data_IF_271351239098
#
_entry.id   IF_271351239098
#
_cell.length_a   1.000
_cell.length_b   1.000
_cell.length_c   1.000
_cell.angle_alpha   90.00
_cell.angle_beta   90.00
_cell.angle_gamma   90.00
#
_symmetry.space_group_name_H-M   'P 1'
#
loop_
_entity.id
_entity.type
_entity.pdbx_description
1 polymer ?
#
# COMPACT_ATOMS: atom_id res chain seq x y z
N UNK A 1 1.44 33.53 -58.36
CA UNK A 1 0.65 32.46 -58.45
C UNK A 1 0.81 31.48 -57.02
N UNK A 2 -0.12 31.78 -55.85
CA UNK A 2 0.24 30.84 -55.00
C UNK A 2 -0.82 30.12 -54.63
N UNK A 3 -0.11 28.48 -55.13
CA UNK A 3 -0.44 27.45 -55.08
C UNK A 3 -1.30 27.00 -54.02
N UNK A 4 -2.81 27.56 -54.15
CA UNK A 4 -3.75 27.10 -53.24
C UNK A 4 -4.11 26.14 -52.34
N UNK A 5 -3.87 24.77 -53.07
CA UNK A 5 -3.80 23.51 -52.70
C UNK A 5 -2.34 22.81 -51.69
N UNK A 6 -1.45 23.74 -51.92
CA UNK A 6 -0.22 23.68 -50.83
C UNK A 6 -0.28 24.22 -49.64
N UNK A 7 -1.23 25.49 -49.96
CA UNK A 7 -1.10 25.88 -48.47
C UNK A 7 -1.96 25.19 -47.65
N UNK A 8 -3.36 24.56 -48.05
CA UNK A 8 -4.54 23.77 -47.15
C UNK A 8 -3.53 22.72 -47.07
N UNK A 9 -2.81 21.73 -47.80
CA UNK A 9 -1.94 20.46 -47.16
C UNK A 9 -1.43 20.87 -46.23
N UNK A 10 -0.71 22.47 -46.07
CA UNK A 10 0.17 22.24 -44.88
C UNK A 10 -0.19 22.43 -43.77
N UNK A 11 -1.64 23.46 -43.68
CA UNK A 11 -2.10 23.60 -42.59
C UNK A 11 -2.93 22.43 -41.80
N UNK A 12 -3.38 21.07 -43.17
CA UNK A 12 -3.96 20.48 -42.31
C UNK A 12 -2.78 19.04 -41.65
N UNK A 13 -1.67 19.65 -42.19
CA UNK A 13 -0.42 18.71 -42.25
C UNK A 13 -0.18 18.95 -40.25
N UNK A 14 -0.41 20.35 -40.34
CA UNK A 14 0.60 21.10 -39.24
C UNK A 14 -0.71 21.13 -37.79
N UNK A 15 -1.83 20.96 -38.28
CA UNK A 15 -3.22 20.87 -37.55
C UNK A 15 -3.41 18.99 -37.15
N UNK A 16 -2.88 18.52 -37.54
CA UNK A 16 -2.61 16.52 -37.26
C UNK A 16 -1.51 16.27 -36.75
N UNK A 17 -0.29 16.97 -36.85
CA UNK A 17 0.93 16.99 -36.58
C UNK A 17 0.80 17.58 -34.62
N UNK A 18 -0.01 18.54 -34.83
CA UNK A 18 -0.20 19.30 -33.70
C UNK A 18 -1.15 18.41 -32.26
N UNK A 19 -2.20 17.52 -33.13
CA UNK A 19 -2.87 16.81 -32.29
C UNK A 19 -2.16 15.54 -31.42
N UNK A 20 -1.62 15.43 -33.16
CA UNK A 20 -0.48 13.38 -32.07
C UNK A 20 0.09 14.32 -31.29
N UNK A 21 0.91 15.55 -31.58
CA UNK A 21 2.40 15.55 -30.03
C UNK A 21 1.36 15.56 -29.35
N UNK A 22 0.17 16.22 -28.76
CA UNK A 22 -0.77 16.66 -27.58
C UNK A 22 -1.54 15.46 -26.98
N UNK A 23 -1.66 14.41 -28.06
CA UNK A 23 -2.01 12.94 -28.09
C UNK A 23 -0.61 12.30 -27.07
N UNK A 24 0.13 12.33 -27.95
CA UNK A 24 1.55 11.72 -27.44
C UNK A 24 1.85 11.83 -25.96
N UNK A 25 1.77 13.06 -25.98
CA UNK A 25 1.88 13.81 -24.29
C UNK A 25 1.41 13.42 -23.29
N UNK A 26 0.10 13.67 -23.55
CA UNK A 26 -1.07 13.39 -22.86
C UNK A 26 -0.68 11.67 -22.08
N UNK A 27 -0.54 10.74 -23.47
CA UNK A 27 -0.78 9.17 -23.25
C UNK A 27 1.11 9.34 -22.61
N UNK A 28 2.03 10.10 -22.34
CA UNK A 28 3.36 10.06 -22.00
C UNK A 28 2.96 10.84 -20.17
N UNK A 29 2.16 11.61 -19.73
CA UNK A 29 1.63 11.96 -19.01
C UNK A 29 0.72 10.98 -17.96
N UNK A 30 -0.10 10.58 -18.77
CA UNK A 30 -1.29 9.26 -17.92
C UNK A 30 -0.26 8.08 -17.27
N UNK A 31 0.61 7.52 -18.21
CA UNK A 31 1.58 6.78 -18.28
C UNK A 31 3.04 7.07 -16.72
N UNK A 32 2.97 8.33 -16.33
CA UNK A 32 3.65 8.47 -15.31
C UNK A 32 2.93 8.66 -14.44
N UNK A 33 1.65 8.83 -14.64
CA UNK A 33 0.81 9.51 -13.13
C UNK A 33 0.38 7.80 -12.99
N UNK A 34 0.31 6.81 -13.83
CA UNK A 34 -0.15 5.54 -13.44
C UNK A 34 1.30 4.95 -12.80
N UNK A 35 1.92 5.44 -13.18
CA UNK A 35 3.95 4.35 -12.47
C UNK A 35 3.93 5.55 -11.26
N UNK A 36 3.48 5.88 -10.80
CA UNK A 36 3.59 6.54 -9.55
C UNK A 36 2.94 6.14 -8.79
N UNK A 37 1.54 6.36 -9.33
CA UNK A 37 0.47 5.88 -8.20
C UNK A 37 0.65 4.68 -7.60
N UNK A 38 1.02 3.75 -8.57
CA UNK A 38 1.56 2.20 -8.65
C UNK A 38 2.41 2.33 -7.05
N UNK A 39 3.46 2.90 -7.49
CA UNK A 39 4.74 3.07 -6.64
C UNK A 39 4.66 3.62 -5.49
N UNK A 40 3.53 4.44 -5.12
CA UNK A 40 3.38 5.09 -4.02
C UNK A 40 2.71 3.95 -3.62
N UNK A 41 1.52 3.13 -3.79
CA UNK A 41 0.85 2.23 -3.40
C UNK A 41 1.58 1.19 -2.94
N UNK A 42 2.79 0.69 -3.10
CA UNK A 42 3.84 -0.33 -2.98
C UNK A 42 4.34 0.68 -1.78
N UNK A 43 5.00 1.55 -1.86
CA UNK A 43 5.32 2.91 -0.40
C UNK A 43 4.60 2.39 0.45
N UNK A 44 3.65 2.50 0.37
CA UNK A 44 2.55 2.48 1.26
C UNK A 44 2.17 1.38 2.26
N UNK A 45 2.57 0.02 1.18
CA UNK A 45 2.48 -1.43 2.01
C UNK A 45 3.43 -1.27 2.79
N UNK A 46 4.60 -0.75 2.49
CA UNK A 46 5.80 -0.55 2.85
C UNK A 46 5.26 0.01 4.67
N UNK A 47 5.01 1.18 4.36
CA UNK A 47 4.54 2.15 5.69
C UNK A 47 3.90 1.43 6.39
N UNK A 48 3.46 0.28 6.10
CA UNK A 48 2.00 -0.61 6.82
C UNK A 48 2.46 -1.36 8.07
N UNK A 49 3.57 -2.31 7.06
CA UNK A 49 4.10 -3.09 7.81
C UNK A 49 5.12 -2.49 9.12
N UNK A 50 5.95 -1.67 8.52
CA UNK A 50 6.84 -0.80 9.12
C UNK A 50 5.85 -0.36 10.65
N UNK A 51 4.81 0.36 10.43
CA UNK A 51 4.15 0.77 11.48
C UNK A 51 3.44 -0.11 12.75
N UNK A 52 3.37 -1.08 12.30
CA UNK A 52 3.02 -2.26 12.98
C UNK A 52 3.62 -2.69 13.77
N UNK A 53 5.16 -2.83 13.11
CA UNK A 53 5.97 -3.69 13.81
C UNK A 53 6.82 -2.71 14.82
N UNK A 54 6.80 -1.30 14.14
CA UNK A 54 6.84 0.20 15.34
C UNK A 54 6.09 -0.27 16.67
N UNK A 55 4.77 0.02 16.46
CA UNK A 55 3.78 -0.08 17.28
C UNK A 55 3.89 -0.85 18.44
N UNK A 56 4.03 -2.13 17.82
CA UNK A 56 4.42 -3.53 18.35
C UNK A 56 5.70 -3.01 19.43
N UNK A 57 6.80 -3.17 18.80
CA UNK A 57 7.63 -2.85 19.52
C UNK A 57 7.80 -2.05 20.50
N UNK A 58 7.07 -0.82 20.17
CA UNK A 58 6.71 0.05 21.30
C UNK A 58 6.73 0.21 22.58
N UNK A 59 5.53 -0.29 22.54
CA UNK A 59 4.65 -1.31 23.59
C UNK A 59 4.64 -2.04 23.97
N UNK A 60 5.71 -3.04 23.51
CA UNK A 60 6.01 -4.50 24.02
C UNK A 60 7.75 -5.08 24.19
N UNK A 61 8.38 -4.34 23.47
CA UNK A 61 10.07 -4.63 23.16
C UNK A 61 10.51 -4.47 24.47
N UNK A 62 10.36 -3.60 26.04
CA UNK A 62 11.42 -3.85 26.99
C UNK A 62 9.71 -4.27 27.68
N UNK A 63 9.79 -5.45 28.06
CA UNK A 63 8.75 -6.49 28.80
C UNK A 63 8.70 -6.40 30.54
N UNK A 64 9.78 -5.62 30.85
CA UNK A 64 10.96 -5.42 32.33
C UNK A 64 10.07 -4.09 33.12
N UNK A 65 9.37 -3.49 32.62
CA UNK A 65 8.59 -2.44 33.65
C UNK A 65 7.72 -1.53 33.12
N UNK A 66 6.59 -1.79 32.33
CA UNK A 66 5.63 -0.78 31.82
C UNK A 66 4.58 -1.11 32.03
N UNK A 67 3.42 -0.63 32.80
CA UNK A 67 2.17 -0.61 32.54
C UNK A 67 1.72 -1.35 31.14
N UNK A 68 1.42 -2.22 30.26
CA UNK A 68 0.90 -2.64 28.84
C UNK A 68 -0.42 -1.77 28.99
N UNK A 69 -0.30 -0.36 27.64
CA UNK A 69 -1.34 0.24 27.53
C UNK A 69 -2.15 -0.34 26.41
N UNK A 70 -2.53 -1.88 26.91
CA UNK A 70 -3.40 -2.50 25.45
C UNK A 70 -4.67 -2.32 24.90
N UNK A 71 -4.97 -0.96 25.69
CA UNK A 71 -6.31 -0.84 24.90
C UNK A 71 -5.85 0.49 23.48
N UNK A 72 -4.61 1.07 24.16
CA UNK A 72 -3.95 2.27 23.48
C UNK A 72 -3.27 1.24 21.82
N UNK A 73 -2.80 -0.09 22.21
CA UNK A 73 -2.67 -0.90 20.72
C UNK A 73 -3.19 -1.31 20.39
N UNK A 74 -4.59 -2.07 21.07
CA UNK A 74 -5.89 -2.66 19.80
C UNK A 74 -6.15 -1.54 19.06
N UNK A 75 -6.49 -0.20 19.62
CA UNK A 75 -7.01 1.08 18.80
C UNK A 75 -6.59 1.24 17.93
N UNK A 76 -5.16 1.58 17.98
CA UNK A 76 -4.33 1.41 17.05
C UNK A 76 -4.31 0.00 16.14
N UNK A 77 -4.23 -1.24 16.30
CA UNK A 77 -4.19 -2.41 15.30
C UNK A 77 -5.42 -2.22 14.82
N UNK A 78 -6.52 -1.88 14.80
CA UNK A 78 -7.62 -1.73 14.75
C UNK A 78 -7.74 -0.94 13.78
N UNK A 79 -7.34 0.66 13.51
CA UNK A 79 -6.93 1.71 12.70
C UNK A 79 -6.34 1.09 11.72
N UNK A 80 -5.23 0.85 12.13
CA UNK A 80 -4.65 -0.15 10.50
C UNK A 80 -5.03 -1.33 10.15
N UNK A 81 -6.01 -2.37 10.58
CA UNK A 81 -6.71 -3.50 9.97
C UNK A 81 -7.58 -2.72 9.10
N UNK A 82 -8.45 -1.42 9.10
CA UNK A 82 -9.18 -1.10 8.41
C UNK A 82 -8.19 0.04 7.53
N UNK A 83 -7.29 0.48 7.28
CA UNK A 83 -6.42 1.24 6.60
C UNK A 83 -5.85 0.12 5.31
N UNK A 84 -5.17 -1.40 6.00
CA UNK A 84 -4.34 -2.16 5.11
C UNK A 84 -5.45 -2.86 4.06
N UNK A 85 -6.61 -3.29 5.20
CA UNK A 85 -7.75 -4.03 3.99
C UNK A 85 -8.65 -2.72 2.86
N UNK A 86 -8.77 -1.65 3.05
CA UNK A 86 -8.94 -0.43 2.12
C UNK A 86 -7.96 -0.56 0.90
N UNK A 87 -6.32 -0.76 1.26
CA UNK A 87 -5.81 -0.77 0.10
C UNK A 87 -5.43 -1.48 -0.04
N UNK A 88 -5.61 -3.02 0.07
CA UNK A 88 -5.68 -3.85 -0.85
C UNK A 88 -6.56 -4.05 -1.43
N UNK A 89 -7.55 -3.64 -1.26
CA UNK A 89 -9.22 -3.46 -1.76
C UNK A 89 -8.64 -2.33 -3.23
N UNK A 90 -7.89 -1.27 -2.97
CA UNK A 90 -7.42 0.16 -4.35
C UNK A 90 -6.51 -0.85 -4.86
N UNK A 91 -5.94 -1.53 -4.71
CA UNK A 91 -4.49 -2.79 -5.33
C UNK A 91 -5.70 -3.83 -5.79
N UNK A 92 -6.78 -4.60 -5.21
CA UNK A 92 -7.40 -5.19 -6.70
C UNK A 92 -7.96 -4.10 -7.88
N UNK A 93 -8.40 -2.89 -7.21
CA UNK A 93 -8.80 -2.04 -8.67
C UNK A 93 -7.92 -1.62 -9.78
N UNK A 94 -6.71 -1.58 -9.13
CA UNK A 94 -5.76 -1.43 -9.84
C UNK A 94 -5.17 -1.77 -10.48
N UNK A 95 -5.39 -3.96 -10.68
CA UNK A 95 -5.03 -4.70 -11.23
C UNK A 95 -3.64 -4.98 -10.91
N UNK A 96 -3.09 -5.05 -9.16
CA UNK A 96 -1.69 -5.42 -8.71
C UNK A 96 -1.71 -6.51 -8.73
N UNK A 97 0.05 -6.61 -8.16
CA UNK A 97 0.23 -7.78 -7.58
C UNK A 97 -0.27 -8.53 -6.68
N UNK A 98 -1.22 -9.81 -7.22
CA UNK A 98 -2.63 -10.92 -6.05
C UNK A 98 -1.13 -10.86 -4.80
N UNK A 99 0.13 -11.27 -4.86
CA UNK A 99 0.90 -11.33 -3.92
C UNK A 99 1.44 -11.12 -2.45
N UNK A 100 1.21 -9.56 -3.27
CA UNK A 100 1.44 -8.41 -1.85
C UNK A 100 0.11 -8.36 -1.67
N UNK A 101 -0.98 -8.27 -2.18
CA UNK A 101 -2.41 -8.13 -1.74
C UNK A 101 -2.54 -9.09 -0.94
N UNK A 102 -2.42 -10.24 -0.92
CA UNK A 102 -2.91 -11.46 -0.37
C UNK A 102 -2.14 -11.53 1.03
N UNK A 103 -0.59 -10.63 0.75
CA UNK A 103 -0.07 -10.74 2.00
C UNK A 103 -0.30 -9.38 2.89
N UNK A 104 -0.77 -8.19 2.74
CA UNK A 104 -1.76 -7.26 3.18
C UNK A 104 -3.12 -7.44 3.62
N UNK A 105 -3.62 -8.77 2.62
CA UNK A 105 -4.71 -8.72 3.40
C UNK A 105 -4.54 -10.05 5.01
N UNK A 106 -3.52 -10.69 4.68
CA UNK A 106 -3.34 -11.65 5.78
C UNK A 106 -2.67 -10.95 7.35
N UNK A 107 -2.55 -9.87 6.69
CA UNK A 107 -1.54 -8.75 7.87
C UNK A 107 -2.98 -7.92 8.08
N UNK A 108 -3.95 -7.23 7.57
CA UNK A 108 -5.06 -7.23 8.13
C UNK A 108 -5.73 -7.99 8.98
N UNK A 109 -5.88 -9.33 9.04
CA UNK A 109 -6.37 -10.53 9.33
C UNK A 109 -5.34 -10.95 10.78
N UNK A 110 -4.84 -10.70 10.95
CA UNK A 110 -3.53 -10.94 12.04
C UNK A 110 -3.84 -9.41 13.05
N UNK A 111 -4.05 -8.70 12.86
CA UNK A 111 -4.24 -7.17 13.36
C UNK A 111 -5.97 -7.44 13.94
N UNK A 112 -7.08 -8.17 13.14
CA UNK A 112 -8.47 -7.91 13.88
C UNK A 112 -8.16 -8.86 14.79
N UNK A 113 -7.24 -10.26 14.69
CA UNK A 113 -7.35 -11.25 15.34
C UNK A 113 -6.73 -10.36 16.77
N UNK A 114 -5.48 -9.99 16.54
CA UNK A 114 -4.81 -9.27 17.96
C UNK A 114 -5.90 -8.48 18.67
N UNK A 115 -7.06 -7.73 17.72
CA UNK A 115 -7.86 -6.50 18.46
C UNK A 115 -8.99 -7.54 19.35
N UNK A 116 -9.07 -8.44 18.30
CA UNK A 116 -10.57 -9.16 18.85
C UNK A 116 -10.27 -10.09 19.85
N UNK A 117 -9.38 -10.87 20.08
CA UNK A 117 -8.49 -11.77 20.95
C UNK A 117 -9.10 -10.97 22.50
N UNK A 118 -9.06 -9.89 22.51
CA UNK A 118 -8.87 -9.53 23.91
C UNK A 118 -8.05 -9.44 24.57
N UNK A 119 -6.70 -8.60 24.40
CA UNK A 119 -5.31 -9.08 25.07
C UNK A 119 -5.67 -9.19 26.73
N UNK A 120 -6.49 -10.07 27.02
CA UNK A 120 -6.88 -10.60 28.12
C UNK A 120 -6.36 -11.79 28.40
N UNK A 121 -4.26 -11.70 28.12
CA UNK A 121 -3.59 -12.71 28.20
C UNK A 121 -4.12 -13.67 29.22
N UNK A 122 -4.52 -15.07 28.90
CA UNK A 122 -4.54 -16.34 30.04
C UNK A 122 -2.84 -16.71 30.16
N UNK A 123 -2.06 -16.60 29.26
CA UNK A 123 -0.67 -16.61 29.65
C UNK A 123 0.45 -15.81 28.63
N UNK A 124 1.81 -15.74 28.64
CA UNK A 124 2.65 -14.91 27.89
C UNK A 124 3.24 -15.67 26.57
N UNK A 125 2.74 -17.14 26.72
CA UNK A 125 3.00 -17.90 25.67
C UNK A 125 1.87 -17.56 24.48
N UNK A 126 0.69 -17.55 24.81
CA UNK A 126 -0.50 -16.94 23.48
C UNK A 126 -0.08 -15.57 23.50
N UNK A 127 0.72 -14.37 24.61
CA UNK A 127 0.82 -13.01 23.66
C UNK A 127 2.18 -13.22 22.78
N UNK A 128 3.38 -14.14 22.63
CA UNK A 128 4.30 -14.16 22.29
C UNK A 128 3.97 -14.74 20.91
N UNK A 129 2.96 -15.82 20.59
CA UNK A 129 1.96 -16.34 19.23
C UNK A 129 1.53 -15.31 18.77
N UNK A 130 0.79 -14.58 19.58
CA UNK A 130 0.37 -13.29 18.64
C UNK A 130 1.13 -12.12 18.11
N UNK A 131 2.32 -12.15 18.94
CA UNK A 131 3.55 -11.41 18.27
C UNK A 131 4.46 -12.07 17.21
N UNK A 132 4.81 -13.04 17.22
CA UNK A 132 5.42 -13.71 16.17
C UNK A 132 4.25 -14.13 14.83
N UNK A 133 3.51 -13.97 14.91
CA UNK A 133 2.33 -14.11 14.23
C UNK A 133 2.05 -12.36 13.25
N UNK A 134 2.12 -11.41 14.30
CA UNK A 134 1.98 -10.12 13.65
C UNK A 134 3.14 -9.61 12.58
N UNK A 135 4.12 -9.92 13.41
CA UNK A 135 5.71 -9.74 13.13
C UNK A 135 6.07 -10.35 12.03
N UNK A 136 6.08 -11.44 11.81
CA UNK A 136 5.69 -12.40 10.87
C UNK A 136 5.12 -12.34 9.28
N UNK A 137 3.85 -11.52 9.72
CA UNK A 137 3.24 -11.35 8.85
C UNK A 137 3.48 -9.51 7.86
N UNK A 138 3.69 -8.70 8.38
CA UNK A 138 4.20 -7.53 8.17
C UNK A 138 5.49 -7.39 7.50
N UNK A 139 6.51 -8.98 7.98
CA UNK A 139 8.18 -9.01 7.09
C UNK A 139 7.34 -9.62 6.35
N UNK A 140 6.79 -10.42 5.93
CA UNK A 140 6.34 -10.92 4.79
C UNK A 140 5.49 -10.13 3.74
N UNK A 141 5.15 -8.95 3.96
CA UNK A 141 4.55 -8.01 3.21
C UNK A 141 5.84 -6.90 2.98
N UNK A 142 6.95 -6.65 3.85
CA UNK A 142 7.91 -5.75 3.60
C UNK A 142 8.90 -6.89 2.09
N UNK A 143 9.23 -7.73 2.39
CA UNK A 143 9.95 -8.30 1.69
C UNK A 143 9.34 -8.82 0.16
N UNK A 144 7.88 -8.59 0.26
CA UNK A 144 7.32 -9.10 -1.40
C UNK A 144 6.63 -7.67 -2.30
N UNK A 145 7.32 -6.32 -1.26
CA UNK A 145 7.30 -4.96 -1.91
C UNK A 145 8.64 -5.30 -2.16
N UNK A 146 10.07 -4.95 -1.59
CA UNK A 146 11.27 -5.75 -1.80
C UNK A 146 11.58 -6.42 -2.94
N UNK A 147 10.85 -7.39 -3.26
CA UNK A 147 11.10 -7.84 -4.45
C UNK A 147 10.49 -8.05 -6.09
N UNK A 148 9.77 -6.78 -6.17
CA UNK A 148 9.04 -6.18 -7.30
C UNK A 148 9.92 -5.61 -7.84
#
# INVERSE_FOLDING_TARGET
>A
MVDWPTVVASVSLSALGSLAVTEFQLRREKSLEESAEVEEWYGECYSYAFQVRRDWNKNFGDVDTYEMNLSELQSNLSLLETQITRHASEGERMDLDDDVINKLDKLAEECREATNRGLHNNSVEEFNEIEDDILEAARSVERSVDNR
#
